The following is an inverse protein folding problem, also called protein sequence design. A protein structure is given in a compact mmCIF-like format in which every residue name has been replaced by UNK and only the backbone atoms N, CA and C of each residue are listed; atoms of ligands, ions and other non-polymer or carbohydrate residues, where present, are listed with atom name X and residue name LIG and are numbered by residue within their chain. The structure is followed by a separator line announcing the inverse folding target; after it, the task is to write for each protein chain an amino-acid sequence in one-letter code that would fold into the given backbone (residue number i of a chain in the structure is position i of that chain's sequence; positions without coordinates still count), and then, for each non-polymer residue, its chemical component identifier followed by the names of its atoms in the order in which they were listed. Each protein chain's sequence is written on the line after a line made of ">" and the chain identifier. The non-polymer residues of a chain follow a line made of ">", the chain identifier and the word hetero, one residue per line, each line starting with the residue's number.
data_IF_432481603542
#
_entry.id   IF_432481603542
#
_cell.length_a   1.000
_cell.length_b   1.000
_cell.length_c   1.000
_cell.angle_alpha   90.00
_cell.angle_beta   90.00
_cell.angle_gamma   90.00
#
_symmetry.space_group_name_H-M   'P 1'
#
loop_
_entity.id
_entity.type
_entity.pdbx_description
1 polymer ?
#
# COMPACT_ATOMS: atom_id res chain seq x y z
N UNK A 1 11.50 72.92 5.89
CA UNK A 1 12.00 71.83 4.85
C UNK A 1 12.34 70.82 5.64
N UNK A 2 12.69 70.25 7.00
CA UNK A 2 12.90 69.17 7.19
C UNK A 2 11.49 68.29 7.46
N UNK A 3 10.50 68.59 7.95
CA UNK A 3 9.44 67.99 8.52
C UNK A 3 8.67 66.72 6.88
N UNK A 4 9.30 67.08 6.06
CA UNK A 4 8.56 66.68 4.79
C UNK A 4 9.26 65.58 4.34
N UNK A 5 11.04 65.43 4.31
CA UNK A 5 11.84 64.72 4.14
C UNK A 5 11.38 63.08 5.43
N UNK A 6 11.40 63.46 6.62
CA UNK A 6 10.90 62.60 7.80
C UNK A 6 9.52 61.91 7.40
N UNK A 7 8.74 62.28 7.16
CA UNK A 7 7.70 61.83 6.50
C UNK A 7 7.36 60.81 5.33
N UNK A 8 8.85 60.97 4.63
CA UNK A 8 8.76 60.41 3.00
C UNK A 8 10.02 59.51 3.56
N UNK A 9 10.69 59.34 4.51
CA UNK A 9 11.41 57.98 4.97
C UNK A 9 10.50 56.97 5.81
N UNK A 10 9.43 57.66 6.72
CA UNK A 10 8.27 56.97 7.13
C UNK A 10 7.72 55.86 6.78
N UNK A 11 7.96 56.55 5.25
CA UNK A 11 7.04 55.69 4.59
C UNK A 11 7.74 54.66 3.76
N UNK A 12 8.76 54.58 3.71
CA UNK A 12 9.86 53.94 3.17
C UNK A 12 9.92 52.41 4.33
N UNK A 13 9.62 52.29 5.32
CA UNK A 13 9.58 51.80 6.39
C UNK A 13 8.32 51.01 6.57
N UNK A 14 7.24 51.08 5.62
CA UNK A 14 6.01 50.10 6.23
C UNK A 14 6.49 48.35 5.74
N UNK A 15 6.54 47.75 6.68
CA UNK A 15 6.76 46.49 6.52
C UNK A 15 6.18 45.97 5.00
N UNK A 16 6.84 45.79 3.85
CA UNK A 16 6.07 44.46 2.94
C UNK A 16 5.44 43.44 3.61
N UNK A 17 4.53 43.21 4.36
CA UNK A 17 3.75 42.52 4.88
C UNK A 17 3.87 41.62 3.71
N UNK A 18 4.84 40.82 3.71
CA UNK A 18 5.37 39.62 3.30
C UNK A 18 3.67 38.40 3.06
N UNK A 19 3.08 38.48 2.45
CA UNK A 19 2.09 37.52 2.03
C UNK A 19 2.63 36.26 2.25
N UNK A 20 2.60 35.50 3.44
CA UNK A 20 3.23 34.43 3.79
C UNK A 20 2.25 33.72 2.26
N UNK A 21 2.89 33.57 1.52
CA UNK A 21 2.31 32.85 0.45
C UNK A 21 1.58 31.25 0.72
N UNK A 22 0.04 31.61 0.80
CA UNK A 22 -0.63 30.28 1.41
C UNK A 22 -0.15 29.32 0.61
N UNK A 23 0.18 28.27 1.14
CA UNK A 23 0.65 26.91 0.85
C UNK A 23 -0.49 26.45 0.44
N UNK A 24 -0.93 25.07 -0.67
CA UNK A 24 -0.42 25.13 -1.89
C UNK A 24 -0.83 26.73 -2.56
N UNK A 25 0.29 27.38 -3.43
CA UNK A 25 0.35 27.81 -4.36
C UNK A 25 -0.48 27.59 -5.99
N UNK A 26 0.77 26.17 -6.34
CA UNK A 26 0.80 25.77 -7.95
C UNK A 26 0.79 24.72 -7.56
N UNK A 27 0.70 23.87 -8.95
CA UNK A 27 0.74 22.55 -9.48
C UNK A 27 1.57 22.02 -7.88
N UNK A 28 0.96 20.36 -7.40
CA UNK A 28 1.26 19.33 -6.73
C UNK A 28 1.91 18.30 -7.69
N UNK A 29 2.82 17.70 -7.80
CA UNK A 29 3.60 16.55 -8.25
C UNK A 29 3.60 15.27 -7.58
N UNK A 30 2.51 14.23 -7.97
CA UNK A 30 2.67 13.06 -7.17
C UNK A 30 3.16 12.01 -8.00
N UNK A 31 4.53 11.20 -7.97
CA UNK A 31 5.47 10.45 -8.04
C UNK A 31 4.84 9.08 -7.82
N UNK A 32 4.50 8.06 -8.40
CA UNK A 32 3.89 7.04 -8.40
C UNK A 32 5.13 6.18 -9.55
N UNK A 33 6.19 5.16 -8.19
CA UNK A 33 6.77 4.48 -8.80
C UNK A 33 6.49 3.55 -9.54
N UNK A 34 5.43 3.24 -9.97
CA UNK A 34 4.71 2.14 -10.87
C UNK A 34 4.48 1.96 -11.82
N UNK A 35 4.31 1.13 -12.45
CA UNK A 35 3.74 1.33 -14.43
C UNK A 35 2.25 1.82 -13.89
N UNK A 36 2.11 2.75 -15.14
CA UNK A 36 0.34 2.91 -15.30
C UNK A 36 -0.84 1.86 -14.91
N UNK A 37 -1.61 2.31 -14.45
CA UNK A 37 -2.71 0.73 -14.23
C UNK A 37 -2.84 -0.07 -13.77
N UNK A 38 -2.21 -0.11 -12.94
CA UNK A 38 -1.77 -1.26 -11.30
C UNK A 38 -2.63 -0.36 -10.72
N UNK A 39 -2.98 -0.74 -9.46
CA UNK A 39 -3.66 -0.84 -8.20
C UNK A 39 -2.78 0.26 -7.52
N UNK A 40 -1.49 0.52 -7.29
CA UNK A 40 -1.15 1.59 -6.99
C UNK A 40 -1.07 2.84 -7.51
N UNK A 41 -1.10 2.49 -9.19
CA UNK A 41 -1.20 3.92 -10.16
C UNK A 41 -2.96 4.40 -9.81
N UNK A 42 -3.67 3.49 -9.59
CA UNK A 42 -5.32 3.48 -9.50
C UNK A 42 -5.51 4.25 -8.30
N UNK A 43 -4.93 3.94 -7.10
CA UNK A 43 -5.04 3.98 -5.90
C UNK A 43 -4.51 5.96 -5.60
N UNK A 44 -3.51 6.02 -6.29
CA UNK A 44 -2.48 7.04 -6.11
C UNK A 44 -3.39 8.59 -6.81
N UNK A 45 -3.99 8.02 -8.19
CA UNK A 45 -4.83 8.82 -8.89
C UNK A 45 -6.17 9.52 -7.95
N UNK A 46 -6.93 8.24 -7.27
CA UNK A 46 -7.98 8.83 -6.79
C UNK A 46 -7.73 9.63 -5.85
N UNK A 47 -6.29 9.40 -5.00
CA UNK A 47 -5.52 10.56 -4.08
C UNK A 47 -5.24 11.47 -4.70
N UNK A 48 -4.87 12.03 -5.92
CA UNK A 48 -4.45 12.98 -6.58
C UNK A 48 -6.06 13.76 -6.65
N UNK A 49 -7.07 13.41 -7.52
CA UNK A 49 -7.74 13.81 -7.61
C UNK A 49 -8.70 14.44 -6.56
N UNK A 50 -8.77 13.92 -5.44
CA UNK A 50 -9.22 14.14 -4.01
C UNK A 50 -8.55 15.07 -3.63
N UNK A 51 -7.27 15.17 -3.64
CA UNK A 51 -6.18 15.90 -3.25
C UNK A 51 -6.68 17.79 -3.64
N UNK A 52 -6.61 17.71 -5.28
CA UNK A 52 -6.87 18.76 -6.38
C UNK A 52 -8.31 19.46 -5.68
N UNK A 53 -9.15 18.61 -5.30
CA UNK A 53 -10.28 19.55 -5.12
C UNK A 53 -10.03 20.04 -3.26
N UNK A 54 -9.66 19.12 -2.34
CA UNK A 54 -9.68 19.86 -1.25
C UNK A 54 -8.22 21.19 -1.44
N UNK A 55 -7.13 20.91 -2.07
CA UNK A 55 -5.74 21.87 -1.94
C UNK A 55 -6.49 23.09 -3.02
N UNK A 56 -7.41 22.89 -4.12
CA UNK A 56 -7.40 24.03 -4.98
C UNK A 56 -6.43 24.26 -5.71
N UNK A 57 -5.76 23.18 -5.67
CA UNK A 57 -4.71 23.35 -6.74
C UNK A 57 -4.32 22.12 -7.30
N UNK A 58 -4.15 21.82 -8.75
CA UNK A 58 -4.09 20.71 -9.43
C UNK A 58 -2.75 19.73 -8.84
N UNK A 59 -3.39 18.29 -8.20
CA UNK A 59 -2.34 17.30 -8.19
C UNK A 59 -2.36 16.10 -8.95
N UNK A 60 -1.13 16.25 -9.94
CA UNK A 60 -0.66 15.57 -11.51
C UNK A 60 0.38 14.35 -10.77
N UNK A 61 -0.66 12.75 -11.04
CA UNK A 61 0.01 11.68 -10.87
C UNK A 61 1.19 11.76 -12.31
N UNK A 62 2.52 11.59 -11.79
CA UNK A 62 3.80 11.14 -12.78
C UNK A 62 4.31 9.41 -12.39
N UNK A 63 4.15 8.74 -13.07
CA UNK A 63 4.48 7.57 -13.40
C UNK A 63 6.02 7.56 -13.71
N UNK A 64 6.73 6.99 -12.61
CA UNK A 64 8.56 6.80 -12.84
C UNK A 64 8.77 5.52 -12.50
N UNK A 65 8.61 4.12 -13.31
CA UNK A 65 9.13 3.64 -12.62
C UNK A 65 10.23 2.66 -12.65
N UNK A 66 10.70 1.54 -12.59
CA UNK A 66 12.19 1.32 -12.72
C UNK A 66 13.17 0.87 -11.43
N UNK A 67 13.79 0.36 -11.33
CA UNK A 67 14.41 -0.59 -10.20
C UNK A 67 13.54 -0.74 -8.95
N UNK A 68 12.70 -1.73 -9.53
CA UNK A 68 11.83 -1.42 -7.75
C UNK A 68 10.89 -0.64 -7.63
N UNK A 69 11.33 0.36 -8.09
CA UNK A 69 10.55 1.74 -7.70
C UNK A 69 11.52 2.27 -7.35
N UNK A 70 12.82 2.39 -7.34
CA UNK A 70 14.04 3.18 -6.51
C UNK A 70 14.16 4.54 -6.95
N UNK A 71 13.80 4.23 -8.61
CA UNK A 71 14.35 5.36 -9.58
C UNK A 71 13.21 6.76 -9.15
N UNK A 72 11.55 6.41 -9.04
CA UNK A 72 10.78 7.08 -8.42
C UNK A 72 10.98 7.88 -6.69
N UNK A 73 11.72 6.90 -6.16
CA UNK A 73 11.78 7.10 -4.76
C UNK A 73 13.00 8.00 -4.52
N UNK A 74 13.65 8.06 -5.68
CA UNK A 74 15.13 8.94 -5.44
C UNK A 74 14.93 10.20 -6.51
N UNK A 75 13.70 10.20 -7.54
CA UNK A 75 13.12 11.05 -8.15
C UNK A 75 12.66 12.61 -6.56
N UNK A 76 11.90 11.83 -6.22
CA UNK A 76 11.15 12.44 -4.44
C UNK A 76 12.61 13.02 -3.75
N UNK A 77 13.25 12.14 -3.13
CA UNK A 77 14.10 12.68 -2.12
C UNK A 77 14.92 13.28 -3.01
N UNK A 78 15.06 14.21 -4.19
CA UNK A 78 15.94 15.02 -4.80
C UNK A 78 15.49 16.65 -5.00
N UNK A 79 13.96 16.39 -4.53
CA UNK A 79 13.29 17.25 -4.65
C UNK A 79 12.96 17.62 -3.38
N UNK A 80 13.17 19.45 -3.60
CA UNK A 80 12.65 19.95 -2.29
C UNK A 80 11.84 19.83 -1.62
N UNK A 81 12.14 20.12 0.12
CA UNK A 81 10.95 19.40 0.64
C UNK A 81 9.89 19.84 1.44
N UNK A 82 9.30 21.04 0.08
CA UNK A 82 8.60 22.26 0.74
C UNK A 82 6.96 21.66 -0.16
N UNK A 83 6.81 20.34 0.08
CA UNK A 83 5.15 19.69 -0.48
C UNK A 83 4.85 19.81 -1.73
N UNK A 84 5.35 20.62 -2.94
CA UNK A 84 5.30 20.41 -4.33
C UNK A 84 5.87 19.06 -4.91
N UNK A 85 6.55 18.15 -4.10
CA UNK A 85 6.57 16.90 -4.77
C UNK A 85 6.96 16.24 -4.17
N UNK A 86 5.43 15.12 -3.71
CA UNK A 86 4.93 14.13 -3.09
C UNK A 86 5.66 12.07 -3.91
N UNK A 87 5.36 11.25 -2.99
CA UNK A 87 5.95 10.04 -3.39
C UNK A 87 4.28 9.45 -2.87
N UNK A 88 3.81 8.61 -3.99
CA UNK A 88 2.77 7.33 -4.37
C UNK A 88 3.46 6.38 -3.35
N UNK A 89 3.04 6.30 -2.15
CA UNK A 89 3.85 5.37 -1.42
C UNK A 89 3.09 4.12 -1.32
N UNK A 90 3.87 3.36 -0.92
CA UNK A 90 3.78 1.54 -0.77
C UNK A 90 4.36 0.96 0.25
N UNK A 91 3.66 0.06 0.86
CA UNK A 91 4.33 -1.16 1.96
C UNK A 91 5.99 -1.61 0.83
N UNK A 92 5.12 -1.95 0.38
CA UNK A 92 6.62 -2.60 -0.87
C UNK A 92 7.96 -1.43 -1.01
N UNK A 93 7.11 -0.33 -1.17
CA UNK A 93 8.54 0.58 -1.20
C UNK A 93 9.34 0.81 -0.26
N UNK A 94 8.32 1.34 0.98
CA UNK A 94 8.55 1.58 2.40
C UNK A 94 9.69 0.69 3.18
N UNK A 95 9.26 -0.47 3.00
CA UNK A 95 9.06 -1.50 4.30
C UNK A 95 9.33 -2.92 3.19
N UNK A 96 9.47 -3.33 2.31
CA UNK A 96 9.93 -4.39 1.76
C UNK A 96 11.04 -4.24 1.00
N UNK A 97 10.87 -3.39 0.17
CA UNK A 97 12.23 -3.24 -0.95
C UNK A 97 13.59 -3.07 -0.50
N UNK A 98 13.87 -2.14 0.91
CA UNK A 98 14.75 -1.91 1.71
C UNK A 98 15.47 -3.33 2.35
N UNK A 99 14.69 -3.83 2.70
CA UNK A 99 14.76 -5.64 3.28
C UNK A 99 15.46 -6.91 2.04
N UNK A 100 14.94 -6.15 0.63
CA UNK A 100 15.61 -6.95 -0.69
C UNK A 100 16.54 -6.93 -1.25
N UNK A 101 16.57 -5.26 -1.27
CA UNK A 101 17.32 -4.85 -2.48
C UNK A 101 18.53 -3.68 -1.43
N UNK A 102 19.91 -3.19 -1.51
CA UNK A 102 20.79 -2.44 -1.37
C UNK A 102 20.22 -0.81 -1.99
N UNK A 103 19.85 -0.23 -1.19
CA UNK A 103 19.52 1.53 -1.67
C UNK A 103 20.56 1.90 -1.07
N UNK A 104 20.81 3.35 -2.09
CA UNK A 104 22.05 4.56 -1.39
C UNK A 104 20.89 4.81 -0.86
N UNK A 105 19.84 4.81 -0.06
CA UNK A 105 18.89 5.70 1.09
C UNK A 105 17.88 4.82 1.51
N UNK A 106 17.46 5.62 2.73
CA UNK A 106 16.86 4.50 3.90
C UNK A 106 16.05 5.33 3.89
N UNK A 107 14.59 4.19 3.00
CA UNK A 107 13.10 4.81 2.86
C UNK A 107 12.72 4.45 4.23
N UNK A 108 12.48 4.45 5.31
CA UNK A 108 11.92 4.60 6.78
C UNK A 108 12.66 6.19 7.47
N UNK A 109 13.62 6.51 7.18
CA UNK A 109 14.35 7.88 7.72
C UNK A 109 14.39 9.12 6.49
N UNK A 110 14.24 8.67 4.95
CA UNK A 110 14.47 9.52 4.22
C UNK A 110 13.23 9.89 3.62
N UNK A 111 12.01 9.49 3.96
CA UNK A 111 10.80 9.96 3.74
C UNK A 111 9.82 10.21 5.14
N UNK A 112 9.28 11.06 4.57
CA UNK A 112 8.18 11.45 6.02
C UNK A 112 6.95 10.89 5.44
N UNK A 113 5.96 10.10 6.01
CA UNK A 113 4.47 9.39 6.28
C UNK A 113 3.64 10.27 6.15
N UNK A 114 2.63 10.15 5.37
CA UNK A 114 1.75 11.34 5.02
C UNK A 114 0.14 10.93 5.63
N UNK A 115 0.07 9.41 4.78
CA UNK A 115 -1.53 8.92 4.95
C UNK A 115 -1.77 7.47 4.25
N UNK A 116 -1.66 6.29 4.60
CA UNK A 116 -2.40 5.33 4.35
C UNK A 116 -3.57 5.81 3.47
N UNK A 117 -3.48 5.32 1.85
CA UNK A 117 -5.09 5.78 1.30
C UNK A 117 -5.64 4.40 1.13
N UNK A 118 -5.52 3.69 0.70
CA UNK A 118 -6.20 2.24 0.61
C UNK A 118 -5.27 1.16 1.27
N UNK A 119 -6.12 0.15 1.58
CA UNK A 119 -5.46 -1.52 2.10
C UNK A 119 -5.81 -2.53 1.42
N UNK A 120 -4.97 -3.52 0.62
CA UNK A 120 -5.26 -4.64 -0.16
C UNK A 120 -4.69 -5.61 1.11
N UNK A 121 -5.75 -6.02 1.97
CA UNK A 121 -5.70 -7.12 2.10
C UNK A 121 -5.70 -8.36 1.63
N UNK A 122 -4.56 -9.03 1.47
CA UNK A 122 -5.07 -10.63 0.55
C UNK A 122 -6.17 -11.26 1.13
N UNK A 123 -6.42 -12.43 0.28
CA UNK A 123 -7.07 -13.42 0.40
C UNK A 123 -6.77 -15.10 0.29
N UNK A 124 -6.99 -15.91 1.34
CA UNK A 124 -6.84 -17.35 0.95
C UNK A 124 -7.14 -17.70 0.20
N UNK A 125 -7.73 -18.11 -1.26
CA UNK A 125 -8.35 -19.19 -1.84
C UNK A 125 -7.52 -20.85 -2.26
N UNK A 126 -9.11 -21.42 -1.99
CA UNK A 126 -8.29 -22.93 -2.19
C UNK A 126 -9.66 -23.58 -3.62
N UNK A 127 -8.82 -23.97 -4.31
CA UNK A 127 -9.85 -25.14 -5.80
C UNK A 127 -11.34 -25.67 -4.82
N UNK A 128 -11.98 -25.57 -4.99
CA UNK A 128 -13.26 -26.17 -4.27
C UNK A 128 -13.27 -27.22 -4.46
N UNK A 129 -12.52 -28.53 -5.41
CA UNK A 129 -12.38 -29.73 -4.68
C UNK A 129 -11.43 -30.28 -4.01
N UNK A 130 -10.43 -29.05 -3.46
CA UNK A 130 -9.45 -29.71 -2.33
C UNK A 130 -10.52 -29.94 -1.10
N UNK A 131 -11.61 -29.94 -0.67
CA UNK A 131 -12.90 -30.04 0.56
C UNK A 131 -12.46 -28.77 1.51
N UNK A 132 -11.60 -28.20 1.91
CA UNK A 132 -12.07 -27.08 3.31
C UNK A 132 -12.58 -26.35 2.92
N UNK A 133 -13.40 -25.92 4.18
CA UNK A 133 -14.38 -24.71 3.98
C UNK A 133 -13.95 -23.38 5.12
N UNK A 134 -12.76 -24.33 5.63
CA UNK A 134 -12.47 -23.09 6.94
C UNK A 134 -11.01 -23.34 6.71
N UNK A 135 -10.03 -22.06 7.44
CA UNK A 135 -9.07 -21.92 7.70
C UNK A 135 -8.79 -23.42 8.58
N UNK A 136 -9.43 -23.43 9.25
CA UNK A 136 -9.02 -24.44 10.92
C UNK A 136 -9.25 -25.95 10.06
N UNK A 137 -9.97 -26.19 8.72
CA UNK A 137 -9.82 -27.58 8.23
C UNK A 137 -8.36 -27.46 6.92
N UNK A 138 -8.27 -26.30 6.36
CA UNK A 138 -7.35 -26.10 5.41
C UNK A 138 -5.91 -26.23 6.17
N UNK A 139 -6.09 -25.76 7.51
CA UNK A 139 -5.00 -26.39 8.15
C UNK A 139 -4.27 -28.22 8.32
N UNK A 140 -5.42 -28.38 9.18
CA UNK A 140 -5.59 -30.05 9.12
C UNK A 140 -5.28 -30.64 7.69
N UNK A 141 -5.98 -30.10 6.50
CA UNK A 141 -5.54 -31.22 5.24
C UNK A 141 -4.22 -30.96 4.95
N UNK A 142 -3.80 -29.40 5.18
CA UNK A 142 -1.93 -29.38 4.95
C UNK A 142 -1.07 -29.94 5.79
N UNK A 143 -1.61 -29.92 6.63
CA UNK A 143 -0.52 -30.78 8.29
C UNK A 143 -0.38 -32.37 7.98
N UNK A 144 -1.39 -32.84 7.08
CA UNK A 144 -1.45 -34.21 6.71
C UNK A 144 -0.39 -34.49 6.10
N UNK A 145 -0.09 -33.55 5.02
CA UNK A 145 0.59 -33.62 4.00
C UNK A 145 1.86 -32.35 3.76
N UNK A 146 2.83 -32.54 5.00
CA UNK A 146 3.98 -31.50 4.60
C UNK A 146 4.73 -31.58 3.84
N UNK A 147 4.86 -30.12 2.97
CA UNK A 147 5.37 -30.17 1.47
C UNK A 147 5.30 -30.94 0.37
N UNK A 148 3.97 -31.09 0.37
CA UNK A 148 3.43 -31.93 -1.13
C UNK A 148 2.29 -31.31 -1.90
N UNK A 149 1.38 -30.25 -1.08
CA UNK A 149 1.29 -29.82 -2.12
C UNK A 149 1.57 -28.28 -1.57
N UNK A 150 1.35 -27.72 -2.86
CA UNK A 150 1.55 -26.21 -4.02
C UNK A 150 0.72 -24.75 -3.69
N UNK A 151 1.08 -24.00 -3.24
CA UNK A 151 0.53 -22.69 -3.76
C UNK A 151 1.03 -21.82 -4.72
N UNK A 152 0.01 -20.80 -5.32
CA UNK A 152 0.70 -20.03 -6.08
C UNK A 152 0.97 -18.77 -5.33
N UNK A 153 1.44 -17.80 -6.10
CA UNK A 153 1.90 -16.54 -5.79
C UNK A 153 1.94 -15.59 -7.22
N UNK A 154 2.01 -13.81 -7.45
CA UNK A 154 2.12 -13.52 -8.14
C UNK A 154 3.25 -12.96 -8.32
N UNK A 155 4.71 -13.97 -7.97
CA UNK A 155 5.81 -13.60 -7.92
C UNK A 155 6.84 -13.91 -7.06
N UNK A 156 7.90 -14.24 -7.07
CA UNK A 156 9.22 -14.37 -5.59
C UNK A 156 9.47 -13.33 -5.26
N UNK A 157 9.39 -13.27 -3.89
CA UNK A 157 9.07 -11.77 -2.76
C UNK A 157 8.25 -11.13 -3.07
N UNK A 158 7.09 -10.95 -3.63
CA UNK A 158 5.98 -10.24 -3.84
C UNK A 158 5.24 -10.62 -2.90
N UNK A 159 4.30 -9.48 -2.07
CA UNK A 159 3.18 -10.05 -1.21
C UNK A 159 2.84 -10.91 -1.16
N UNK A 160 2.14 -11.59 -1.69
CA UNK A 160 1.41 -12.61 -1.99
C UNK A 160 2.61 -13.64 -1.77
N UNK A 161 3.90 -13.89 -2.13
CA UNK A 161 4.60 -14.58 -1.57
C UNK A 161 5.32 -14.97 -0.26
N UNK A 162 5.40 -13.64 0.41
CA UNK A 162 6.30 -13.14 1.63
C UNK A 162 4.77 -13.23 2.49
N UNK A 163 3.42 -12.90 2.08
CA UNK A 163 2.18 -13.33 2.77
C UNK A 163 1.80 -14.77 3.08
N UNK A 164 1.89 -15.76 2.25
CA UNK A 164 1.91 -16.89 2.32
C UNK A 164 2.84 -17.56 3.25
N UNK A 165 4.21 -17.09 3.45
CA UNK A 165 5.16 -17.49 4.34
C UNK A 165 5.13 -17.26 5.64
N UNK A 166 4.49 -15.66 5.74
CA UNK A 166 4.05 -15.47 7.47
C UNK A 166 2.85 -16.45 7.48
N UNK A 167 1.71 -17.04 7.28
CA UNK A 167 0.80 -17.47 7.34
C UNK A 167 1.05 -18.90 7.13
N UNK A 168 1.86 -19.49 6.99
CA UNK A 168 2.26 -21.35 6.27
C UNK A 168 3.09 -21.04 8.16
N UNK A 169 4.10 -20.27 9.01
CA UNK A 169 4.13 -20.60 9.39
C UNK A 169 3.34 -20.04 10.72
N UNK A 170 2.74 -19.35 10.31
CA UNK A 170 1.82 -18.97 11.65
C UNK A 170 0.83 -20.18 12.12
N UNK A 171 0.58 -20.84 10.94
CA UNK A 171 -0.23 -22.34 11.16
C UNK A 171 0.75 -23.28 11.62
N UNK A 172 1.85 -23.30 11.05
CA UNK A 172 2.94 -24.76 11.61
C UNK A 172 2.84 -25.25 10.30
N UNK A 173 3.03 -25.19 8.99
CA UNK A 173 2.74 -25.41 8.05
C UNK A 173 3.66 -25.79 6.70
N UNK A 174 3.74 -26.18 5.86
CA UNK A 174 4.73 -26.09 4.59
C UNK A 174 3.86 -26.75 3.96
N UNK A 175 4.34 -26.32 2.26
CA UNK A 175 3.67 -26.26 1.24
C UNK A 175 4.84 -25.42 0.07
N UNK A 176 5.17 -25.95 -0.87
CA UNK A 176 5.92 -25.75 -2.18
C UNK A 176 5.17 -24.23 -2.90
N UNK A 177 6.25 -23.58 -2.92
CA UNK A 177 6.12 -22.15 -3.68
C UNK A 177 6.31 -22.54 -5.38
N UNK A 178 4.53 -21.89 -6.13
CA UNK A 178 5.27 -21.79 -7.62
C UNK A 178 4.79 -20.46 -7.96
N UNK A 179 5.97 -19.80 -8.65
CA UNK A 179 6.07 -18.51 -8.70
C UNK A 179 5.12 -18.17 -9.93
N UNK A 180 4.33 -17.07 -10.12
CA UNK A 180 3.70 -16.77 -11.88
C UNK A 180 4.08 -15.38 -11.83
N UNK A 181 4.05 -14.96 -12.87
CA UNK A 181 4.53 -13.63 -13.31
C UNK A 181 3.11 -12.35 -12.72
N UNK A 182 2.06 -12.80 -12.53
CA UNK A 182 0.66 -12.02 -11.21
C UNK A 182 0.06 -13.19 -11.45
N UNK A 183 -0.95 -12.61 -10.35
CA UNK A 183 -1.87 -13.13 -9.70
C UNK A 183 -2.84 -13.76 -10.66
N UNK A 184 -3.67 -12.66 -11.82
CA UNK A 184 -4.61 -13.06 -12.82
C UNK A 184 -3.89 -14.59 -13.31
N UNK A 185 -2.38 -14.60 -14.10
CA UNK A 185 -1.92 -16.11 -14.60
C UNK A 185 -2.61 -16.80 -13.47
N UNK A 186 -2.22 -17.05 -11.62
CA UNK A 186 -2.05 -17.96 -10.65
C UNK A 186 -3.58 -18.19 -11.07
N UNK A 187 -4.22 -17.42 -11.15
CA UNK A 187 -5.98 -17.80 -11.22
C UNK A 187 -6.16 -18.46 -11.91
N UNK A 188 -5.91 -18.22 -13.35
CA UNK A 188 -6.21 -18.83 -14.69
C UNK A 188 -5.52 -20.46 -14.63
N UNK A 189 -4.18 -21.06 -14.22
CA UNK A 189 -3.78 -22.14 -13.73
C UNK A 189 -5.01 -22.67 -12.42
N UNK A 190 -5.27 -21.79 -11.56
CA UNK A 190 -6.06 -22.18 -10.45
C UNK A 190 -7.25 -22.98 -10.94
N UNK A 191 -8.14 -22.35 -12.02
CA UNK A 191 -9.67 -22.52 -12.73
C UNK A 191 -8.88 -23.49 -13.65
N UNK A 192 -7.90 -24.15 -14.10
CA UNK A 192 -7.48 -25.30 -14.95
C UNK A 192 -7.25 -26.57 -13.77
N UNK A 193 -7.00 -26.28 -12.56
CA UNK A 193 -7.02 -27.17 -11.73
C UNK A 193 -5.40 -27.80 -11.52
N UNK A 194 -4.87 -26.76 -12.17
CA UNK A 194 -3.02 -27.12 -12.23
C UNK A 194 -2.79 -26.73 -10.66
N UNK A 195 -2.87 -25.64 -10.49
CA UNK A 195 -2.53 -25.27 -8.86
C UNK A 195 -3.85 -24.85 -8.54
N UNK A 196 -3.41 -25.09 -6.72
CA UNK A 196 -4.89 -25.24 -5.83
C UNK A 196 -4.91 -24.59 -4.55
N UNK A 197 -4.27 -23.89 -4.42
CA UNK A 197 -4.11 -22.86 -3.42
C UNK A 197 -3.19 -21.49 -3.80
N UNK A 198 -4.09 -20.29 -3.36
CA UNK A 198 -3.33 -18.93 -3.77
C UNK A 198 -3.74 -17.90 -2.70
N UNK A 199 -2.58 -17.47 -2.51
CA UNK A 199 -2.82 -16.07 -1.51
C UNK A 199 -2.65 -15.21 -2.43
N UNK A 200 -3.52 -14.14 -2.71
CA UNK A 200 -3.57 -13.29 -3.31
C UNK A 200 -4.83 -11.65 -3.51
N UNK A 201 -4.58 -10.83 -4.45
CA UNK A 201 -5.84 -9.81 -4.36
C UNK A 201 -7.74 -10.36 -4.42
N UNK A 202 -8.15 -9.69 -3.20
CA UNK A 202 -9.63 -10.17 -3.41
C UNK A 202 -9.94 -10.18 -4.70
N UNK A 203 -9.93 -8.99 -5.56
CA UNK A 203 -10.35 -8.50 -6.80
C UNK A 203 -9.98 -9.66 -7.94
N UNK A 204 -8.95 -10.05 -7.84
CA UNK A 204 -8.55 -11.20 -8.91
C UNK A 204 -9.11 -12.45 -8.53
N UNK A 205 -9.56 -13.00 -7.44
CA UNK A 205 -10.35 -14.18 -7.21
C UNK A 205 -12.06 -13.86 -7.40
N UNK A 206 -12.84 -12.47 -7.70
CA UNK A 206 -14.30 -12.83 -7.69
C UNK A 206 -14.94 -13.60 -8.62
N UNK A 207 -14.69 -13.67 -9.73
CA UNK A 207 -15.17 -13.92 -10.75
C UNK A 207 -14.81 -15.47 -10.77
N UNK A 208 -13.81 -16.29 -10.34
CA UNK A 208 -13.63 -17.54 -9.88
C UNK A 208 -14.43 -18.00 -9.06
N UNK A 209 -14.69 -17.33 -7.73
CA UNK A 209 -15.63 -17.48 -6.57
C UNK A 209 -17.23 -16.97 -6.80
N UNK A 210 -17.39 -16.54 -7.85
CA UNK A 210 -18.83 -16.64 -8.41
C UNK A 210 -19.18 -17.33 -9.13
N UNK A 211 -18.24 -17.91 -9.95
CA UNK A 211 -18.31 -19.46 -10.64
C UNK A 211 -18.39 -20.58 -9.79
N UNK A 212 -18.09 -20.49 -8.68
CA UNK A 212 -17.98 -21.67 -7.67
C UNK A 212 -17.28 -22.31 -7.89
N UNK A 213 -16.28 -21.97 -8.59
CA UNK A 213 -14.26 -22.54 -8.72
C UNK A 213 -13.69 -22.93 -7.61
N UNK A 214 -13.42 -21.67 -6.92
CA UNK A 214 -12.83 -21.46 -5.77
C UNK A 214 -13.62 -20.97 -4.48
N UNK A 215 -12.90 -21.08 -3.53
CA UNK A 215 -13.61 -21.35 -1.80
C UNK A 215 -12.66 -20.07 -1.58
N UNK A 216 -12.76 -18.64 -1.25
CA UNK A 216 -12.54 -17.83 -0.25
C UNK A 216 -12.29 -18.14 1.60
N UNK A 217 -10.88 -18.62 2.21
CA UNK A 217 -10.87 -18.95 3.47
C UNK A 217 -10.99 -18.01 4.21
N UNK A 218 -9.73 -17.10 3.91
CA UNK A 218 -9.54 -16.51 5.00
C UNK A 218 -9.22 -14.92 4.10
N UNK A 219 -8.91 -13.55 4.92
CA UNK A 219 -9.15 -12.40 4.34
C UNK A 219 -7.62 -11.93 5.66
N UNK A 220 -6.28 -11.97 5.27
CA UNK A 220 -4.90 -11.67 5.53
C UNK A 220 -5.07 -9.87 6.94
N UNK A 221 -6.07 -9.55 6.72
CA UNK A 221 -6.20 -8.15 7.23
C UNK A 221 -6.66 -8.03 8.69
N UNK A 222 -6.19 -6.81 9.57
CA UNK A 222 -6.92 -6.77 11.16
C UNK A 222 -8.25 -7.31 11.24
N UNK A 223 -9.27 -6.98 10.11
CA UNK A 223 -10.58 -6.20 10.14
C UNK A 223 -10.69 -7.36 8.88
N UNK A 224 -12.19 -7.86 8.64
CA UNK A 224 -12.41 -7.90 7.44
C UNK A 224 -12.68 -6.76 6.27
N UNK A 225 -12.35 -7.60 5.25
CA UNK A 225 -12.75 -6.60 4.25
C UNK A 225 -14.16 -6.14 3.75
N UNK A 226 -13.76 -5.16 3.14
CA UNK A 226 -15.52 -3.77 2.51
C UNK A 226 -15.81 -4.54 1.86
N UNK A 227 -15.07 -5.42 0.64
CA UNK A 227 -15.53 -6.03 -0.46
C UNK A 227 -15.61 -7.03 -0.68
N UNK A 228 -15.44 -7.88 1.01
CA UNK A 228 -15.34 -9.58 1.06
C UNK A 228 -16.06 -9.98 2.81
N UNK A 229 -17.33 -9.13 3.24
CA UNK A 229 -17.61 -8.72 4.44
C UNK A 229 -18.05 -9.93 5.16
N UNK A 230 -18.65 -11.56 4.08
CA UNK A 230 -18.68 -12.62 4.47
C UNK A 230 -17.13 -13.49 5.00
N UNK A 231 -16.21 -13.24 4.56
CA UNK A 231 -14.75 -14.15 4.45
C UNK A 231 -14.38 -13.56 5.86
N UNK A 232 -14.14 -14.68 6.47
CA UNK A 232 -13.44 -14.15 8.63
C UNK A 232 -12.03 -13.76 7.76
N UNK A 233 -11.70 -13.09 8.84
CA UNK A 233 -10.05 -13.02 9.18
C UNK A 233 -9.46 -14.16 9.27
N UNK A 234 -7.90 -14.43 9.33
CA UNK A 234 -7.12 -15.18 10.18
C UNK A 234 -6.96 -15.29 11.12
N UNK A 235 -7.43 -13.93 11.83
CA UNK A 235 -7.38 -13.64 13.14
C UNK A 235 -8.48 -14.39 13.88
N UNK A 236 -9.80 -13.99 13.43
CA UNK A 236 -10.93 -14.78 13.99
C UNK A 236 -11.22 -16.22 13.73
N UNK A 237 -10.54 -16.65 13.11
CA UNK A 237 -10.16 -17.82 13.01
C UNK A 237 -9.19 -18.73 13.95
N UNK A 238 -8.55 -18.49 15.00
CA UNK A 238 -7.91 -18.95 15.49
C UNK A 238 -6.54 -18.59 16.11
N UNK A 239 -6.66 -17.39 14.96
CA UNK A 239 -4.70 -16.76 15.20
C UNK A 239 -4.56 -15.38 15.66
N UNK A 240 -4.93 -15.33 16.61
CA UNK A 240 -5.06 -13.79 17.57
C UNK A 240 -3.93 -12.57 17.22
N UNK A 241 -4.01 -11.50 16.43
CA UNK A 241 -2.85 -10.83 15.96
C UNK A 241 -2.50 -10.85 14.52
N UNK A 242 -3.07 -12.44 13.76
CA UNK A 242 -2.57 -11.99 12.59
C UNK A 242 -2.67 -10.88 11.65
N UNK A 243 -1.84 -10.08 11.05
CA UNK A 243 -2.20 -9.36 9.83
C UNK A 243 -0.71 -9.26 8.97
N UNK A 244 -1.40 -9.43 7.88
CA UNK A 244 -0.51 -9.22 6.57
C UNK A 244 -1.24 -8.45 5.35
N UNK A 245 -0.79 -7.17 5.69
CA UNK A 245 -1.87 -6.20 4.36
C UNK A 245 -0.64 -5.64 4.03
N UNK A 246 -0.92 -5.12 2.65
CA UNK A 246 -0.31 -4.01 2.12
C UNK A 246 -1.36 -2.85 1.98
N UNK A 247 -0.38 -1.65 1.68
CA UNK A 247 -1.11 -0.25 1.27
C UNK A 247 -0.78 0.19 0.41
N UNK A 248 -1.18 1.59 0.06
CA UNK A 248 -1.02 2.63 -0.50
C UNK A 248 -1.38 3.81 -0.28
N UNK A 249 -0.70 4.85 -0.17
CA UNK A 249 -0.72 5.83 0.73
C UNK A 249 0.48 6.92 0.17
N UNK A 250 0.46 7.85 0.48
CA UNK A 250 1.19 9.34 0.53
C UNK A 250 2.59 9.41 1.53
N UNK A 251 3.46 9.60 1.02
CA UNK A 251 4.57 10.46 1.60
C UNK A 251 5.48 11.56 0.76
N UNK A 252 6.15 12.19 1.81
CA UNK A 252 6.73 13.47 1.40
C UNK A 252 8.18 13.17 1.61
N UNK A 253 9.44 13.77 1.07
CA UNK A 253 10.74 13.74 1.08
C UNK A 253 11.10 14.13 2.84
N UNK A 254 11.91 13.59 3.33
CA UNK A 254 12.64 14.16 5.00
C UNK A 254 12.70 15.51 5.19
N UNK A 255 12.27 16.17 6.00
CA UNK A 255 12.17 17.60 6.09
C UNK A 255 11.04 18.24 5.65
N UNK A 256 9.71 17.27 5.21
CA UNK A 256 8.59 18.43 4.84
C UNK A 256 7.94 18.91 6.02
N UNK A 257 7.27 20.33 5.77
CA UNK A 257 6.82 21.23 7.12
C UNK A 257 6.26 20.28 7.81
N UNK A 258 5.91 20.43 9.13
CA UNK A 258 4.61 20.14 9.91
C UNK A 258 3.62 20.14 9.46
N UNK A 259 3.43 21.44 9.12
CA UNK A 259 1.86 22.23 8.55
C UNK A 259 1.68 21.29 7.22
N UNK A 260 2.31 21.62 6.28
CA UNK A 260 2.30 21.07 5.35
C UNK A 260 1.85 19.34 5.11
N UNK A 261 2.35 18.47 6.14
CA UNK A 261 2.25 17.28 6.18
C UNK A 261 0.69 17.11 6.59
N UNK A 262 0.50 17.91 7.60
CA UNK A 262 -0.77 17.65 8.89
C UNK A 262 -1.65 17.90 7.93
N UNK A 263 -2.06 19.44 7.21
CA UNK A 263 -2.61 19.65 5.84
C UNK A 263 -3.30 19.08 4.64
N UNK A 264 -2.20 18.16 4.42
CA UNK A 264 -2.16 17.06 3.48
C UNK A 264 -3.15 15.87 4.14
N UNK A 265 -2.71 15.49 5.68
CA UNK A 265 -2.91 14.28 5.96
C UNK A 265 -4.46 14.41 5.79
N UNK A 266 -5.05 16.06 6.93
CA UNK A 266 -6.30 16.33 7.26
C UNK A 266 -7.42 16.06 5.93
N UNK A 267 -6.65 16.10 4.70
CA UNK A 267 -7.67 16.09 3.23
C UNK A 267 -7.75 14.73 3.13
N UNK A 268 -6.62 14.64 3.14
CA UNK A 268 -6.64 12.68 2.60
C UNK A 268 -7.73 11.89 3.99
N UNK A 269 -7.33 12.70 5.35
CA UNK A 269 -8.56 11.56 6.05
C UNK A 269 -9.91 11.98 6.30
N UNK A 270 -10.67 13.14 5.54
CA UNK A 270 -11.64 13.45 4.62
C UNK A 270 -12.01 12.38 3.36
N UNK A 271 -10.99 11.95 2.83
CA UNK A 271 -11.16 10.95 1.41
C UNK A 271 -12.26 9.85 1.89
N UNK A 272 -11.99 9.26 3.43
CA UNK A 272 -12.51 8.14 3.47
C UNK A 272 -14.15 8.81 4.10
N UNK A 273 -14.39 9.41 3.97
CA UNK A 273 -16.00 10.22 4.59
C UNK A 273 -16.34 10.30 3.05
N UNK A 274 -16.14 11.17 2.05
CA UNK A 274 -16.86 10.87 0.56
C UNK A 274 -17.53 9.72 0.07
N UNK A 275 -18.22 9.30 -0.11
CA UNK A 275 -19.17 8.57 -0.87
C UNK A 275 -18.65 7.95 -2.08
N UNK A 276 -17.72 8.90 -3.28
CA UNK A 276 -17.40 8.86 -4.33
C UNK A 276 -16.10 8.23 -4.38
N UNK A 277 -14.97 8.85 -3.29
CA UNK A 277 -14.01 7.95 -2.82
C UNK A 277 -14.03 6.64 -2.26
N UNK A 278 -14.82 6.32 -1.80
CA UNK A 278 -15.04 5.04 -1.08
C UNK A 278 -15.43 4.31 -2.31
N UNK A 279 -16.33 4.72 -2.76
CA UNK A 279 -16.77 3.75 -4.23
C UNK A 279 -15.78 3.65 -5.09
N UNK A 280 -14.66 4.44 -5.72
CA UNK A 280 -13.58 4.38 -6.29
C UNK A 280 -12.95 3.61 -5.77
N UNK A 281 -12.63 3.12 -4.83
CA UNK A 281 -11.36 2.59 -4.31
C UNK A 281 -12.05 1.14 -3.82
N UNK A 282 -13.43 1.22 -2.85
CA UNK A 282 -13.77 -0.28 -3.41
C UNK A 282 -13.71 -1.35 -4.72
N UNK A 283 -14.08 -0.45 -5.52
CA UNK A 283 -14.17 -0.87 -7.42
C UNK A 283 -13.16 -1.17 -7.95
N UNK A 284 -11.88 -0.86 -7.03
CA UNK A 284 -10.47 -1.20 -7.44
C UNK A 284 -9.75 -2.22 -6.61
N UNK A 285 -10.97 -2.78 -5.72
CA UNK A 285 -10.33 -3.93 -4.78
C UNK A 285 -9.28 -3.54 -3.65
N UNK A 286 -9.64 -1.93 -3.20
CA UNK A 286 -8.93 -1.52 -2.51
C UNK A 286 -9.84 -0.95 -1.02
N UNK A 287 -9.70 -1.29 0.03
CA UNK A 287 -10.40 -0.95 1.26
C UNK A 287 -10.16 0.35 1.81
N UNK A 288 -10.85 1.49 2.14
CA UNK A 288 -10.65 2.70 2.22
C UNK A 288 -9.75 3.21 3.91
N UNK A 289 -8.63 3.23 3.76
CA UNK A 289 -8.05 3.48 4.75
C UNK A 289 -7.83 4.81 5.69
N UNK A 290 -7.69 5.92 4.79
CA UNK A 290 -7.02 7.28 4.88
C UNK A 290 -6.22 7.56 6.78
N UNK A 291 -5.36 7.26 6.76
CA UNK A 291 -4.91 6.97 7.93
C UNK A 291 -4.25 8.16 8.37
N UNK A 292 -3.61 8.60 9.55
CA UNK A 292 -2.87 9.56 9.98
C UNK A 292 -1.38 9.14 9.88
N UNK A 293 -0.73 10.09 9.86
CA UNK A 293 1.22 10.35 9.52
C UNK A 293 1.31 9.17 10.66
N UNK A 294 0.83 9.17 12.29
CA UNK A 294 1.23 8.05 12.76
C UNK A 294 1.15 7.03 12.81
N UNK A 295 -0.34 6.77 12.00
CA UNK A 295 -0.59 5.24 11.99
C UNK A 295 -0.38 4.33 11.13
N UNK A 296 0.74 5.26 9.62
CA UNK A 296 1.37 4.84 8.45
C UNK A 296 2.73 4.31 9.42
N UNK A 297 3.54 5.64 10.53
CA UNK A 297 4.64 4.80 10.46
C UNK A 297 4.48 4.39 11.20
N UNK A 298 3.72 4.00 12.27
CA UNK A 298 3.36 2.48 13.23
C UNK A 298 3.08 1.00 12.14
N UNK A 299 2.33 0.90 11.14
CA UNK A 299 2.09 0.40 10.19
C UNK A 299 3.93 0.07 9.53
N UNK A 300 4.43 0.82 9.51
CA UNK A 300 5.90 0.54 8.73
C UNK A 300 6.86 -0.11 9.73
N UNK A 301 6.67 0.36 11.17
CA UNK A 301 7.51 -0.42 12.43
C UNK A 301 7.25 -1.64 12.32
N UNK A 302 5.25 -2.12 12.36
CA UNK A 302 5.29 -3.30 12.73
C UNK A 302 5.53 -4.40 11.36
N UNK A 303 5.32 -3.71 10.23
CA UNK A 303 5.35 -4.82 9.00
C UNK A 303 6.84 -5.10 8.83
N UNK A 304 8.27 -4.14 9.39
CA UNK A 304 9.72 -4.07 9.24
C UNK A 304 9.91 -5.67 9.57
N UNK A 305 9.64 -5.79 10.81
CA UNK A 305 10.10 -7.58 11.81
C UNK A 305 9.37 -8.66 10.95
N UNK A 306 7.86 -8.10 10.72
CA UNK A 306 7.60 -9.41 10.17
C UNK A 306 8.18 -9.94 8.74
N UNK A 307 8.01 -8.62 7.81
CA UNK A 307 8.71 -9.06 6.25
C UNK A 307 10.29 -9.57 6.25
N UNK A 308 10.75 -8.95 7.11
CA UNK A 308 12.64 -9.58 7.36
C UNK A 308 12.42 -11.40 7.23
N UNK A 309 11.73 -11.54 8.11
CA UNK A 309 11.56 -12.69 8.60
C UNK A 309 10.70 -13.73 7.73
N UNK A 310 9.63 -13.27 6.90
CA UNK A 310 9.26 -13.73 5.36
C UNK A 310 10.08 -13.94 4.64
N UNK A 311 11.03 -12.90 4.59
CA UNK A 311 11.80 -13.12 3.64
C UNK A 311 13.01 -13.77 3.65
N UNK A 312 13.29 -13.86 5.00
CA UNK A 312 14.60 -15.21 5.42
C UNK A 312 13.99 -16.14 4.91
N UNK A 313 12.68 -16.56 5.17
CA UNK A 313 12.17 -18.18 5.13
C UNK A 313 11.99 -18.54 3.75
N UNK A 314 11.40 -17.46 3.41
CA UNK A 314 11.42 -17.47 1.75
C UNK A 314 12.54 -17.88 0.57
N UNK A 315 13.48 -17.81 1.41
CA UNK A 315 14.81 -17.66 0.51
C UNK A 315 15.24 -16.48 -0.88
N UNK A 316 13.92 -15.61 -0.84
CA UNK A 316 13.91 -14.73 -1.60
C UNK A 316 14.65 -13.26 -1.91
N UNK A 317 15.14 -13.81 -2.98
CA UNK A 317 16.38 -12.54 -2.86
C UNK A 317 16.23 -12.10 -4.12
N UNK A 318 16.37 -10.40 -4.65
CA UNK A 318 15.98 -9.24 -5.25
C UNK A 318 17.70 -9.35 -6.01
N UNK A 319 18.14 -9.74 -7.27
CA UNK A 319 19.08 -9.99 -7.59
C UNK A 319 19.31 -8.47 -8.38
#
# INVERSE_FOLDING_TARGET
>A
MPRRLLLLLALLLLPLAARAQSWPDRPIRLIIPFGAGGISDSVGRIGAEWLSKQLGVPVVADNRPGGNGAIGMEAVLRSPADGYTLLGASASHLVVLPLMQRLTFDPQRDFTPISMTAGNPLVLAVATGMGPTTLPAFRDMVAARPGQLQYASGGTGGLSHLGMEVLLQRLGLQMEHVPYRSGPLAMQDMMGGRIQVHLGNALDMTAARDAGMIRLLAVTGATRSAILPDVPTVAEQGWPGFEVTTWNGLAGPAGLPVAIRDRIAGAMRQACADDGVRRSLLRIGADPLCSTPAEMAASMQRLTPIMREAIALSGATVN
#
